data_IF_425799020445
#
_entry.id   IF_425799020445
#
_cell.length_a   1.000
_cell.length_b   1.000
_cell.length_c   1.000
_cell.angle_alpha   90.00
_cell.angle_beta   90.00
_cell.angle_gamma   90.00
#
_symmetry.space_group_name_H-M   'P 1'
#
loop_
_entity.id
_entity.type
_entity.pdbx_description
1 polymer ?
#
# COMPACT_ATOMS: atom_id res chain seq x y z
N UNK A 1 -22.51 15.62 -3.29
CA UNK A 1 -21.11 15.82 -2.70
C UNK A 1 -20.63 15.84 -1.52
N UNK A 2 -20.16 14.67 -0.56
CA UNK A 2 -20.07 14.88 0.62
C UNK A 2 -18.84 16.09 1.63
N UNK A 3 -19.32 16.55 2.17
CA UNK A 3 -18.31 17.87 2.91
C UNK A 3 -16.68 17.59 3.13
N UNK A 4 -16.21 16.12 2.86
CA UNK A 4 -15.21 15.83 3.14
C UNK A 4 -14.42 15.62 1.71
N UNK A 5 -15.44 15.12 0.64
CA UNK A 5 -14.81 15.19 -0.30
C UNK A 5 -14.69 16.57 -0.92
N UNK A 6 -15.37 17.58 -0.87
CA UNK A 6 -15.09 19.52 -1.02
C UNK A 6 -14.17 19.88 -0.64
N UNK A 7 -13.55 19.51 0.85
CA UNK A 7 -12.68 20.12 1.64
C UNK A 7 -11.21 19.61 0.95
N UNK A 8 -11.15 18.07 0.47
CA UNK A 8 -10.12 17.94 -0.12
C UNK A 8 -9.94 18.48 -1.30
N UNK A 9 -10.97 18.36 -2.54
CA UNK A 9 -10.67 18.68 -3.68
C UNK A 9 -10.21 20.44 -3.41
N UNK A 10 -10.83 21.02 -2.25
CA UNK A 10 -10.38 22.56 -2.37
C UNK A 10 -8.85 23.18 -1.72
N UNK A 11 -8.48 21.68 -1.15
CA UNK A 11 -7.32 21.81 -1.09
C UNK A 11 -6.26 21.48 -1.86
N UNK A 12 -6.62 20.25 -2.79
CA UNK A 12 -5.59 20.28 -3.59
C UNK A 12 -5.74 20.85 -4.86
N UNK A 13 -6.60 21.77 -5.29
CA UNK A 13 -6.86 23.25 -6.06
C UNK A 13 -6.07 23.75 -5.78
N UNK A 14 -5.37 24.11 -3.93
CA UNK A 14 -4.04 24.64 -3.73
C UNK A 14 -3.13 24.75 -4.00
N UNK A 15 -3.18 23.23 -4.01
CA UNK A 15 -1.67 22.52 -4.64
C UNK A 15 -1.26 22.40 -3.08
N UNK A 16 -1.99 22.01 -2.22
CA UNK A 16 -1.67 21.42 -0.95
C UNK A 16 -2.05 20.12 -0.93
N UNK A 17 -0.76 19.41 -0.05
CA UNK A 17 -0.53 18.25 0.19
C UNK A 17 -1.94 18.10 1.41
N UNK A 18 -3.00 16.54 1.43
CA UNK A 18 -3.68 16.56 2.02
C UNK A 18 -3.21 16.12 3.44
N UNK A 19 -3.74 17.33 4.59
CA UNK A 19 -3.53 17.34 5.73
C UNK A 19 -4.80 16.80 6.42
N UNK A 20 -5.10 15.31 6.65
CA UNK A 20 -6.10 15.01 7.25
C UNK A 20 -7.21 15.01 8.30
N UNK A 21 -5.69 15.69 9.54
CA UNK A 21 -6.23 16.42 10.79
C UNK A 21 -6.74 17.55 10.19
N UNK A 22 -6.19 18.38 9.38
CA UNK A 22 -6.95 19.57 8.92
C UNK A 22 -8.39 19.91 8.06
N UNK A 23 -8.75 18.45 7.42
CA UNK A 23 -9.56 17.98 6.81
C UNK A 23 -10.89 17.50 7.93
N UNK A 24 -10.53 16.44 9.07
CA UNK A 24 -11.43 16.35 9.55
C UNK A 24 -11.77 17.14 10.70
N UNK A 25 -10.71 17.97 11.71
CA UNK A 25 -11.54 19.52 11.69
C UNK A 25 -12.48 20.39 10.88
N UNK A 26 -12.05 20.67 9.93
CA UNK A 26 -13.03 21.15 9.11
C UNK A 26 -14.61 20.63 9.19
N UNK A 27 -14.35 19.19 8.80
CA UNK A 27 -15.81 18.86 8.56
C UNK A 27 -16.63 18.04 9.59
N UNK A 28 -15.77 18.37 11.17
CA UNK A 28 -16.50 17.73 12.25
C UNK A 28 -16.49 16.05 12.20
N UNK A 29 -16.11 15.92 11.38
CA UNK A 29 -15.98 14.13 11.78
C UNK A 29 -14.05 13.29 12.22
N UNK A 30 -14.28 12.39 12.57
CA UNK A 30 -12.17 11.97 13.03
C UNK A 30 -11.95 11.67 11.65
N UNK A 31 -10.82 11.48 11.81
CA UNK A 31 -9.85 11.30 10.55
C UNK A 31 -9.75 10.17 10.09
N UNK A 32 -10.43 9.13 10.49
CA UNK A 32 -10.24 7.52 9.86
C UNK A 32 -11.64 7.95 9.38
N UNK A 33 -12.34 8.41 9.67
CA UNK A 33 -14.06 8.63 9.36
C UNK A 33 -14.12 9.17 7.65
N UNK A 34 -13.11 10.30 7.70
CA UNK A 34 -12.67 10.75 6.56
C UNK A 34 -12.24 10.38 5.37
N UNK A 35 -11.25 9.26 5.82
CA UNK A 35 -10.34 8.54 4.96
C UNK A 35 -11.23 7.64 4.47
N UNK A 36 -12.03 7.00 5.22
CA UNK A 36 -13.25 5.64 4.53
C UNK A 36 -13.77 6.41 3.81
N UNK A 37 -14.47 7.68 3.88
CA UNK A 37 -15.93 7.92 3.08
C UNK A 37 -15.32 9.06 1.78
N UNK A 38 -14.05 9.00 2.21
CA UNK A 38 -13.37 10.28 1.03
C UNK A 38 -13.11 9.35 -0.25
N UNK A 39 -13.82 10.09 -1.48
CA UNK A 39 -13.96 9.19 -2.75
C UNK A 39 -12.76 10.50 -3.94
N UNK A 40 -11.96 11.37 -3.08
CA UNK A 40 -11.26 11.77 -4.20
C UNK A 40 -10.11 10.72 -4.70
N UNK A 41 -9.75 10.77 -5.95
CA UNK A 41 -9.23 9.74 -6.76
C UNK A 41 -8.07 10.70 -7.27
N UNK A 42 -8.39 11.46 -7.47
CA UNK A 42 -7.32 12.61 -8.23
C UNK A 42 -6.24 12.98 -7.94
N UNK A 43 -5.13 12.58 -8.66
CA UNK A 43 -3.62 12.98 -7.87
C UNK A 43 -2.83 11.41 -7.34
N UNK A 44 -3.44 10.71 -7.05
CA UNK A 44 -2.71 8.95 -6.27
C UNK A 44 -1.84 8.24 -7.43
N UNK A 45 -0.90 8.08 -6.55
CA UNK A 45 0.54 7.59 -7.04
C UNK A 45 -0.02 6.33 -7.34
N UNK A 46 0.27 5.56 -8.52
CA UNK A 46 0.57 4.50 -8.71
C UNK A 46 1.90 3.36 -7.78
N UNK A 47 1.05 2.21 -7.22
CA UNK A 47 2.80 1.24 -6.51
C UNK A 47 2.95 0.33 -7.20
N UNK A 48 4.59 0.30 -7.83
CA UNK A 48 5.04 -0.48 -8.14
C UNK A 48 5.71 -1.53 -7.79
N UNK A 49 6.26 -2.61 -7.77
CA UNK A 49 6.96 -3.50 -6.90
C UNK A 49 8.18 -3.61 -8.27
N UNK A 50 9.63 -3.22 -8.12
CA UNK A 50 10.16 -3.30 -8.43
C UNK A 50 11.94 -4.03 -7.78
N UNK A 51 11.88 -5.18 -7.70
CA UNK A 51 12.64 -6.16 -6.65
C UNK A 51 14.14 -5.40 -6.72
N UNK A 52 14.52 -4.68 -7.59
CA UNK A 52 16.08 -3.79 -7.94
C UNK A 52 16.29 -3.06 -7.11
N UNK A 53 15.20 -2.18 -7.12
CA UNK A 53 14.97 -1.04 -6.38
C UNK A 53 14.47 -0.64 -4.97
N UNK A 54 13.17 -1.72 -4.69
CA UNK A 54 12.51 -2.11 -3.82
C UNK A 54 12.32 -1.39 -2.08
N UNK A 55 11.96 -0.59 -1.98
CA UNK A 55 11.72 -0.31 -0.56
C UNK A 55 10.41 -1.13 0.19
N UNK A 56 10.61 -1.46 1.47
CA UNK A 56 9.51 -1.42 2.42
C UNK A 56 9.23 -0.66 2.89
N UNK A 57 9.62 0.57 2.87
CA UNK A 57 9.18 1.67 3.82
C UNK A 57 7.48 1.95 3.52
N UNK A 58 6.90 1.92 2.39
CA UNK A 58 5.74 2.28 2.09
C UNK A 58 4.57 1.25 2.56
N UNK A 59 4.94 0.08 2.21
CA UNK A 59 4.31 -1.00 2.67
C UNK A 59 4.38 -1.41 4.36
N UNK A 60 5.80 -0.94 4.78
CA UNK A 60 5.76 -0.62 6.49
C UNK A 60 4.82 0.67 6.83
N UNK A 61 4.59 1.48 6.42
CA UNK A 61 3.69 2.28 7.00
C UNK A 61 2.07 2.01 6.80
N UNK A 62 1.86 1.40 5.63
CA UNK A 62 0.36 0.76 5.64
C UNK A 62 0.35 -0.25 6.43
N UNK A 63 1.01 -1.18 6.67
CA UNK A 63 0.97 -1.97 8.18
C UNK A 63 1.04 -1.39 9.18
N UNK A 64 1.75 -0.40 9.48
CA UNK A 64 1.32 0.91 11.36
C UNK A 64 0.17 1.24 11.19
N UNK A 65 -0.20 1.75 10.01
CA UNK A 65 -1.63 2.52 9.40
C UNK A 65 -2.80 1.29 9.94
N UNK A 66 -2.76 -0.14 9.42
CA UNK A 66 -3.87 -1.00 9.72
C UNK A 66 -4.10 -1.58 10.90
N UNK A 67 -2.47 -1.62 11.24
CA UNK A 67 -2.26 -2.54 13.32
C UNK A 67 -3.21 -1.03 13.69
N UNK A 68 -3.34 0.09 13.58
CA UNK A 68 -3.48 1.22 14.39
C UNK A 68 -4.96 1.40 14.55
N UNK A 69 -5.73 0.97 13.73
CA UNK A 69 -7.08 1.58 12.96
C UNK A 69 -8.08 0.74 12.72
N UNK A 70 -7.35 -1.00 12.29
CA UNK A 70 -8.27 -2.15 11.89
C UNK A 70 -7.12 -3.27 12.35
N UNK A 71 -7.85 -3.32 13.94
CA UNK A 71 -7.21 -4.44 14.75
C UNK A 71 -8.00 -5.52 14.81
N UNK A 72 -7.53 -6.60 15.01
CA UNK A 72 -7.66 -7.98 14.37
C UNK A 72 -8.76 -8.36 15.51
N UNK A 73 -10.59 -9.06 15.28
CA UNK A 73 -11.01 -9.39 13.80
C UNK A 73 -11.02 -8.27 12.24
N UNK A 74 -11.49 -6.94 12.44
CA UNK A 74 -11.44 -6.04 11.62
C UNK A 74 -10.91 -6.04 10.45
N UNK A 75 -11.34 -6.19 9.42
CA UNK A 75 -10.62 -6.22 8.00
C UNK A 75 -10.69 -5.04 7.72
N UNK A 76 -9.45 -4.59 6.82
CA UNK A 76 -8.83 -3.07 6.89
C UNK A 76 -9.63 -2.82 5.64
N UNK A 77 -9.79 -1.24 5.88
CA UNK A 77 -10.75 -0.58 4.86
C UNK A 77 -9.88 -0.01 3.72
N UNK A 78 -9.31 -0.89 2.63
CA UNK A 78 -8.19 -0.23 1.72
C UNK A 78 -8.74 1.21 1.00
N UNK A 79 -9.62 1.50 1.40
CA UNK A 79 -10.01 2.85 0.63
C UNK A 79 -9.68 3.99 1.28
N UNK A 80 -9.68 3.76 3.07
CA UNK A 80 -9.11 4.19 4.00
C UNK A 80 -7.28 4.43 3.86
N UNK A 81 -7.02 3.05 3.65
CA UNK A 81 -5.29 2.67 3.04
C UNK A 81 -5.15 4.03 2.42
N UNK A 82 -5.51 3.29 0.78
CA UNK A 82 -5.26 4.30 -0.41
C UNK A 82 -5.26 6.03 -0.18
N UNK A 83 -6.48 6.58 1.01
CA UNK A 83 -6.37 7.70 0.93
C UNK A 83 -5.63 8.09 1.67
N UNK A 84 -4.83 7.25 3.02
CA UNK A 84 -4.16 8.12 4.17
C UNK A 84 -2.64 7.91 3.29
N UNK A 85 -2.59 7.06 2.37
CA UNK A 85 -0.71 6.44 1.96
C UNK A 85 -1.15 7.50 0.60
N UNK A 86 -2.35 8.28 -0.48
CA UNK A 86 -2.03 8.58 -1.30
C UNK A 86 -1.55 8.11 -2.67
N UNK A 87 -2.19 6.49 -2.70
CA UNK A 87 -1.62 5.58 -3.11
C UNK A 87 -3.10 4.73 -3.84
N UNK A 88 -3.47 4.26 -4.89
CA UNK A 88 -4.38 3.42 -5.67
C UNK A 88 -4.53 2.64 -4.83
N UNK A 89 -6.02 2.29 -4.81
CA UNK A 89 -6.51 1.81 -3.94
C UNK A 89 -5.92 -0.01 -4.07
N UNK A 90 -5.96 -0.73 -5.37
CA UNK A 90 -5.79 -1.75 -6.05
C UNK A 90 -4.09 -1.66 -5.56
N UNK A 91 -3.27 -1.18 -6.06
CA UNK A 91 -2.49 -1.52 -5.58
C UNK A 91 -1.73 -1.33 -4.09
N UNK A 92 -2.81 -0.62 -2.72
CA UNK A 92 -2.83 -0.90 -1.62
C UNK A 92 -3.15 -2.71 -1.04
N UNK A 93 -3.80 -2.73 -2.09
CA UNK A 93 -4.94 -4.42 -1.73
C UNK A 93 -3.40 -5.24 -2.32
N UNK A 94 -2.51 -4.74 -3.48
CA UNK A 94 -1.50 -6.06 -4.36
C UNK A 94 -0.50 -5.85 -2.97
N UNK A 95 0.15 -4.50 -2.65
CA UNK A 95 1.21 -4.83 -1.62
C UNK A 95 0.75 -5.13 -0.21
N UNK A 96 -0.26 -5.09 0.10
CA UNK A 96 -0.78 -6.24 1.20
C UNK A 96 -0.89 -7.77 0.84
N UNK A 97 -1.58 -8.39 0.00
CA UNK A 97 -0.60 -9.55 -0.31
C UNK A 97 0.34 -9.63 -0.50
N UNK A 98 1.25 -9.42 -0.94
CA UNK A 98 2.42 -9.43 -1.07
C UNK A 98 3.00 -9.30 0.35
N UNK A 99 2.93 -8.57 1.17
CA UNK A 99 3.11 -8.56 2.68
C UNK A 99 3.05 -9.99 3.19
N UNK A 100 1.47 -10.23 2.81
CA UNK A 100 1.41 -11.76 3.51
C UNK A 100 2.25 -13.14 2.64
N UNK A 101 3.17 -12.81 1.22
CA UNK A 101 3.56 -13.87 1.19
C UNK A 101 2.67 -14.18 0.00
N UNK A 102 1.74 -13.73 -0.09
CA UNK A 102 0.28 -13.82 -2.11
C UNK A 102 0.95 -13.56 -3.17
N UNK A 103 1.68 -13.78 -3.66
CA UNK A 103 2.73 -13.05 -4.79
C UNK A 103 2.06 -13.73 -5.90
N UNK A 104 1.51 -12.68 -7.08
CA UNK A 104 1.22 -13.46 -8.76
C UNK A 104 2.46 -13.69 -9.22
N UNK A 105 2.79 -14.68 -9.62
CA UNK A 105 3.74 -15.34 -10.13
C UNK A 105 3.69 -14.75 -11.63
N UNK A 106 4.17 -13.63 -12.27
CA UNK A 106 4.43 -13.36 -13.62
C UNK A 106 5.91 -13.66 -14.42
N UNK A 107 5.85 -13.90 -15.73
CA UNK A 107 7.06 -14.45 -16.28
C UNK A 107 8.14 -12.93 -16.05
N UNK A 108 8.40 -12.30 -16.03
CA UNK A 108 9.12 -10.96 -15.27
C UNK A 108 9.86 -11.46 -13.82
N UNK A 109 8.74 -11.59 -12.90
CA UNK A 109 9.00 -12.28 -11.50
C UNK A 109 9.98 -13.37 -11.71
N UNK A 110 9.23 -14.42 -12.28
CA UNK A 110 10.25 -15.87 -12.49
C UNK A 110 11.61 -15.28 -13.27
N UNK A 111 11.60 -14.93 -14.38
CA UNK A 111 13.06 -14.68 -15.28
C UNK A 111 14.16 -13.57 -14.25
N UNK A 112 13.19 -12.64 -12.96
CA UNK A 112 13.86 -12.17 -11.99
C UNK A 112 14.58 -12.81 -11.15
N UNK A 113 13.79 -13.65 -10.50
CA UNK A 113 13.98 -14.83 -9.94
C UNK A 113 15.29 -15.57 -10.09
N UNK A 114 15.39 -16.34 -11.65
CA UNK A 114 16.09 -16.84 -12.49
C UNK A 114 17.83 -16.10 -12.34
N UNK A 115 17.53 -14.81 -12.48
CA UNK A 115 18.42 -13.89 -12.48
C UNK A 115 18.99 -13.93 -11.61
N UNK A 116 18.48 -13.72 -10.28
CA UNK A 116 19.27 -13.52 -8.73
C UNK A 116 19.85 -14.64 -8.52
N UNK A 117 18.82 -16.28 -8.82
CA UNK A 117 19.73 -17.35 -8.25
C UNK A 117 20.49 -17.44 -9.17
N UNK A 118 20.45 -17.39 -10.78
CA UNK A 118 22.23 -17.39 -11.43
C UNK A 118 23.24 -16.62 -11.04
N UNK A 119 23.18 -14.95 -10.03
CA UNK A 119 23.94 -14.59 -9.74
C UNK A 119 24.57 -14.93 -8.40
N UNK A 120 24.06 -16.20 -7.99
CA UNK A 120 24.54 -16.88 -6.70
C UNK A 120 23.76 -16.67 -5.42
N UNK A 121 22.52 -15.87 -5.64
CA UNK A 121 21.54 -15.63 -4.22
C UNK A 121 20.33 -16.76 -3.97
N UNK A 122 20.59 -16.82 -2.87
CA UNK A 122 19.86 -18.30 -2.48
C UNK A 122 18.85 -17.81 -2.13
N UNK A 123 17.67 -18.91 -2.58
CA UNK A 123 16.28 -18.79 -2.75
C UNK A 123 15.54 -18.30 -1.08
N UNK A 124 15.85 -18.62 -0.10
CA UNK A 124 15.84 -17.94 0.90
C UNK A 124 15.95 -16.05 1.33
N UNK A 125 16.82 -16.33 0.36
CA UNK A 125 17.14 -14.32 0.53
C UNK A 125 16.26 -13.63 -0.62
N UNK A 126 16.12 -14.55 -1.86
CA UNK A 126 15.04 -13.91 -2.64
C UNK A 126 13.80 -13.76 -2.38
N UNK A 127 13.45 -14.81 -1.36
CA UNK A 127 12.15 -14.84 -0.81
C UNK A 127 11.88 -14.00 0.05
N UNK A 128 12.74 -12.94 0.86
CA UNK A 128 12.69 -12.18 1.44
C UNK A 128 12.92 -11.03 0.96
N UNK A 129 13.38 -10.61 -0.28
CA UNK A 129 13.47 -9.39 -1.27
C UNK A 129 11.70 -9.01 -1.99
N UNK A 130 11.36 -10.07 -1.93
CA UNK A 130 10.18 -10.56 -3.34
C UNK A 130 8.92 -10.37 -1.87
N UNK A 131 9.33 -10.74 -0.72
CA UNK A 131 7.94 -10.46 0.55
C UNK A 131 8.53 -10.75 1.88
N UNK A 132 8.29 -10.26 2.83
CA UNK A 132 9.03 -10.51 4.25
C UNK A 132 8.27 -12.35 4.84
N UNK A 133 7.50 -12.65 4.27
CA UNK A 133 6.32 -13.81 4.93
C UNK A 133 6.23 -15.09 3.73
N UNK A 134 7.17 -14.59 2.79
CA UNK A 134 7.21 -15.33 1.95
C UNK A 134 8.26 -16.97 2.11
N UNK A 135 7.70 -17.85 2.15
CA UNK A 135 8.45 -19.19 2.29
C UNK A 135 9.61 -18.95 1.13
N UNK A 136 10.64 -19.42 1.39
CA UNK A 136 11.66 -20.03 0.53
C UNK A 136 11.25 -21.49 -0.68
N UNK A 137 10.66 -22.06 0.21
CA UNK A 137 9.56 -23.40 -0.37
C UNK A 137 8.77 -22.76 -1.92
N UNK A 138 7.77 -22.04 -1.85
CA UNK A 138 7.59 -21.47 -2.43
C UNK A 138 8.08 -20.82 -3.85
N UNK A 139 9.69 -20.35 -3.07
CA UNK A 139 10.48 -19.48 -4.05
C UNK A 139 11.18 -20.45 -5.41
N UNK A 140 11.34 -21.92 -4.50
CA UNK A 140 12.27 -23.27 -5.51
C UNK A 140 11.25 -23.70 -6.18
N UNK A 141 10.09 -23.84 -5.78
CA UNK A 141 9.09 -24.94 -6.55
C UNK A 141 8.60 -24.38 -7.57
#
# INVERSE_FOLDING_TARGET
MDATNQEVQRRLSQGHQIDWARVSQAVGLGVLKCLEICQVDNGKARWTYDPNTFSWEMADRMKAFIADNYPVPAMPNFHAVSNYLWINRDDCIHMSDMLQGNIVWTDEIKAQLIDMHRKGMQYKDIGKQLSPNLSAQKVAG
#
